data_IF_294233405966
#
_entry.id   IF_294233405966
#
_cell.length_a   1.000
_cell.length_b   1.000
_cell.length_c   1.000
_cell.angle_alpha   90.00
_cell.angle_beta   90.00
_cell.angle_gamma   90.00
#
_symmetry.space_group_name_H-M   'P 1'
#
loop_
_entity.id
_entity.type
_entity.pdbx_description
1 polymer ?
#
# COMPACT_ATOMS: atom_id res chain seq x y z
N UNK A 1 18.72 -5.48 2.03
CA UNK A 1 18.52 -6.58 2.96
C UNK A 1 17.81 -7.29 3.61
N UNK A 2 17.21 -6.39 4.82
CA UNK A 2 16.68 -6.54 5.76
C UNK A 2 15.58 -7.49 5.07
N UNK A 3 15.02 -7.63 4.36
CA UNK A 3 13.70 -8.62 3.49
C UNK A 3 13.98 -9.93 3.61
N UNK A 4 15.61 -9.81 2.80
CA UNK A 4 16.43 -11.26 2.72
C UNK A 4 16.34 -11.82 4.23
N UNK A 5 16.79 -10.76 4.76
CA UNK A 5 17.48 -11.62 6.35
C UNK A 5 15.95 -12.33 6.73
N UNK A 6 14.77 -11.07 7.14
CA UNK A 6 13.87 -11.99 7.42
C UNK A 6 13.23 -13.43 6.82
N UNK A 7 13.47 -13.07 5.79
CA UNK A 7 12.90 -14.30 4.95
C UNK A 7 13.34 -15.89 5.01
N UNK A 8 14.75 -15.53 5.78
CA UNK A 8 15.73 -16.74 5.90
C UNK A 8 15.24 -17.09 7.39
N UNK A 9 15.59 -16.08 8.03
CA UNK A 9 15.18 -16.70 9.41
C UNK A 9 13.76 -17.17 9.83
N UNK A 10 12.52 -16.93 9.21
CA UNK A 10 11.36 -17.07 9.67
C UNK A 10 10.79 -18.23 8.24
N UNK A 11 11.49 -18.96 7.56
CA UNK A 11 11.48 -19.88 6.09
C UNK A 11 10.23 -19.50 5.52
N UNK A 12 10.05 -18.07 5.21
CA UNK A 12 8.91 -18.13 4.74
C UNK A 12 8.20 -18.52 3.43
N UNK A 13 6.76 -18.40 3.74
CA UNK A 13 6.42 -19.69 2.53
C UNK A 13 5.50 -18.72 2.00
N UNK A 14 6.49 -18.69 1.03
CA UNK A 14 6.15 -17.20 -0.58
C UNK A 14 5.24 -18.51 -1.97
N UNK A 15 5.11 -17.09 -2.48
CA UNK A 15 3.83 -17.34 -4.11
C UNK A 15 5.18 -18.46 -4.53
N UNK A 16 4.91 -19.71 -5.15
CA UNK A 16 5.61 -20.35 -6.00
C UNK A 16 5.32 -19.57 -7.32
N UNK A 17 4.79 -19.36 -8.03
CA UNK A 17 4.58 -18.68 -9.30
C UNK A 17 5.28 -17.65 -9.26
N UNK A 18 5.56 -16.85 -8.03
CA UNK A 18 6.74 -15.80 -7.95
C UNK A 18 8.05 -15.87 -7.53
N UNK A 19 8.41 -17.14 -6.90
CA UNK A 19 9.67 -17.91 -6.46
C UNK A 19 10.25 -18.18 -8.23
N UNK A 20 9.93 -18.97 -8.65
CA UNK A 20 9.95 -19.85 -10.62
C UNK A 20 10.13 -18.35 -11.42
N UNK A 21 10.20 -17.05 -10.85
CA UNK A 21 10.31 -16.09 -12.08
C UNK A 21 12.11 -15.88 -11.26
N UNK A 22 11.64 -15.15 -9.59
CA UNK A 22 12.81 -14.63 -8.71
C UNK A 22 13.87 -15.60 -8.50
N UNK A 23 14.39 -16.80 -8.88
CA UNK A 23 14.83 -17.87 -8.55
C UNK A 23 15.86 -17.27 -7.52
N UNK A 24 16.94 -15.94 -8.06
CA UNK A 24 17.94 -16.02 -7.56
C UNK A 24 18.12 -15.22 -6.16
N UNK A 25 16.87 -14.49 -5.90
CA UNK A 25 16.03 -13.72 -5.07
C UNK A 25 15.13 -13.86 -4.26
N UNK A 26 14.17 -15.20 -3.83
CA UNK A 26 12.75 -15.45 -3.64
C UNK A 26 12.00 -14.51 -3.10
N UNK A 27 12.88 -13.99 -1.62
CA UNK A 27 12.78 -12.95 -1.02
C UNK A 27 11.96 -11.81 -1.20
N UNK A 28 12.30 -11.34 -2.17
CA UNK A 28 11.57 -10.52 -3.23
C UNK A 28 9.63 -10.59 -3.24
N UNK A 29 9.45 -11.94 -3.13
CA UNK A 29 7.79 -12.21 -3.40
C UNK A 29 7.03 -12.09 -2.01
N UNK A 30 7.98 -11.76 -1.06
CA UNK A 30 7.56 -11.33 0.08
C UNK A 30 6.50 -9.69 -0.33
N UNK A 31 7.25 -8.88 -0.98
CA UNK A 31 6.77 -7.57 -1.59
C UNK A 31 6.26 -7.74 -2.35
N UNK A 32 4.83 -7.25 -1.88
CA UNK A 32 3.72 -6.73 -3.17
C UNK A 32 3.81 -6.63 -4.48
N UNK A 33 5.12 -5.99 -4.46
CA UNK A 33 4.97 -5.30 -6.07
C UNK A 33 5.87 -6.19 -7.02
N UNK A 34 6.27 -7.56 -6.09
CA UNK A 34 6.91 -9.00 -6.98
C UNK A 34 5.95 -9.43 -7.06
N UNK A 35 5.02 -10.05 -6.02
CA UNK A 35 4.26 -10.93 -6.05
C UNK A 35 2.83 -10.91 -6.68
N UNK A 36 2.58 -9.55 -6.80
CA UNK A 36 1.35 -9.16 -7.26
C UNK A 36 1.01 -10.01 -8.52
N UNK A 37 2.18 -9.70 -9.77
CA UNK A 37 2.19 -10.78 -10.79
C UNK A 37 1.88 -11.58 -11.27
N UNK A 38 2.04 -12.49 -10.10
CA UNK A 38 1.93 -13.87 -9.89
C UNK A 38 0.79 -14.46 -9.10
N UNK A 39 -0.26 -13.61 -8.56
CA UNK A 39 -1.50 -13.58 -7.84
C UNK A 39 -2.45 -13.91 -8.50
N UNK A 40 -3.83 -15.20 -8.57
CA UNK A 40 -4.43 -15.14 -9.35
C UNK A 40 -5.80 -14.81 -8.59
N UNK A 41 -5.64 -14.41 -7.55
CA UNK A 41 -7.30 -14.67 -6.34
C UNK A 41 -7.39 -13.11 -6.40
N UNK A 42 -8.56 -12.73 -6.18
CA UNK A 42 -9.33 -11.44 -6.09
C UNK A 42 -8.47 -10.61 -4.84
N UNK A 43 -8.10 -9.31 -5.16
CA UNK A 43 -7.33 -8.51 -3.85
C UNK A 43 -8.41 -7.27 -3.86
N UNK A 44 -8.29 -6.80 -2.56
CA UNK A 44 -8.61 -5.91 -2.20
C UNK A 44 -7.29 -5.00 -1.23
N UNK A 45 -6.79 -4.24 -1.34
CA UNK A 45 -5.53 -3.51 -1.06
C UNK A 45 -6.22 -2.76 0.08
N UNK A 46 -5.44 -2.36 1.24
CA UNK A 46 -5.92 -1.59 2.37
C UNK A 46 -4.47 -0.73 2.99
N UNK A 47 -4.29 0.32 2.63
CA UNK A 47 -2.61 0.78 3.18
C UNK A 47 -2.87 2.20 3.20
N UNK A 48 -2.09 2.88 4.12
CA UNK A 48 -1.49 4.34 3.96
C UNK A 48 -0.38 4.90 3.01
N UNK A 49 -0.32 5.42 2.27
CA UNK A 49 0.33 6.04 1.40
C UNK A 49 1.68 6.20 2.29
N UNK A 50 1.58 7.18 3.87
CA UNK A 50 2.48 7.20 4.37
C UNK A 50 2.89 6.20 5.62
N UNK A 51 2.32 5.13 5.42
CA UNK A 51 2.51 3.91 6.86
C UNK A 51 3.71 4.10 7.99
N UNK A 52 3.43 4.47 9.13
CA UNK A 52 4.01 4.90 10.27
C UNK A 52 4.68 3.69 10.84
N UNK A 53 4.36 2.80 10.70
CA UNK A 53 5.51 1.36 10.90
C UNK A 53 6.57 0.73 10.05
N UNK A 54 5.86 1.36 8.40
CA UNK A 54 7.15 0.83 7.11
C UNK A 54 8.08 2.43 7.77
N UNK A 55 7.71 3.28 7.77
CA UNK A 55 8.47 4.22 8.00
C UNK A 55 9.16 4.23 9.40
N UNK A 56 9.13 3.96 10.39
CA UNK A 56 9.35 3.96 11.74
C UNK A 56 10.48 2.72 11.44
N UNK A 57 9.76 1.68 11.23
CA UNK A 57 10.52 0.04 11.85
C UNK A 57 11.41 -0.20 10.95
N UNK A 58 11.08 0.08 9.38
CA UNK A 58 11.97 -0.30 8.36
C UNK A 58 12.96 1.28 7.70
N UNK A 59 12.56 2.60 7.62
CA UNK A 59 12.97 3.26 7.38
C UNK A 59 13.91 4.56 8.49
N UNK A 60 13.95 3.94 9.94
CA UNK A 60 14.03 4.27 11.15
C UNK A 60 13.21 6.27 11.07
N UNK A 61 12.15 6.20 10.44
CA UNK A 61 11.21 7.40 10.66
C UNK A 61 10.49 7.65 11.83
N UNK A 62 10.70 8.07 12.96
CA UNK A 62 9.71 7.70 14.09
C UNK A 62 8.64 8.73 14.46
N UNK A 63 8.59 9.92 13.73
CA UNK A 63 7.90 10.79 13.66
C UNK A 63 7.64 11.83 12.31
N UNK A 64 7.09 12.46 11.84
CA UNK A 64 6.73 13.65 10.37
C UNK A 64 7.06 14.63 11.43
N UNK A 65 7.92 15.36 10.79
CA UNK A 65 8.40 16.54 11.08
C UNK A 65 9.15 17.48 10.43
N UNK A 66 9.66 18.77 10.77
CA UNK A 66 10.41 18.95 9.32
C UNK A 66 11.87 18.63 8.53
N UNK A 67 12.37 17.84 9.20
CA UNK A 67 13.49 16.90 9.37
C UNK A 67 13.55 15.95 8.05
N UNK A 68 12.51 15.14 8.65
CA UNK A 68 11.72 14.16 8.23
C UNK A 68 10.65 13.79 7.03
N UNK A 69 10.28 15.27 6.58
CA UNK A 69 9.21 15.36 5.61
C UNK A 69 9.87 15.10 3.86
N UNK A 70 11.21 15.81 3.80
CA UNK A 70 11.31 15.41 2.75
C UNK A 70 11.60 13.74 2.03
N UNK A 71 11.98 13.01 3.63
CA UNK A 71 11.95 11.61 3.29
C UNK A 71 10.30 11.06 2.70
N UNK A 72 9.56 11.44 4.02
CA UNK A 72 8.15 10.94 3.79
C UNK A 72 7.74 11.59 2.33
N UNK A 73 7.49 12.97 1.88
CA UNK A 73 7.04 12.75 0.85
C UNK A 73 7.92 12.20 -0.42
N UNK A 74 9.13 11.65 -0.61
CA UNK A 74 9.37 10.99 -1.15
C UNK A 74 9.16 9.50 -1.03
N UNK A 75 8.66 8.89 0.02
CA UNK A 75 8.08 7.54 0.45
C UNK A 75 6.90 7.58 -0.10
N UNK A 76 6.06 8.68 -0.08
CA UNK A 76 4.44 8.26 -0.36
C UNK A 76 4.66 8.66 -1.92
N UNK A 77 5.18 9.53 -2.27
CA UNK A 77 5.28 9.48 -4.34
C UNK A 77 5.63 8.06 -4.59
N UNK A 78 6.56 7.42 -3.77
CA UNK A 78 6.80 6.12 -4.55
C UNK A 78 5.82 5.02 -3.97
N UNK A 79 4.96 4.93 -2.73
CA UNK A 79 3.71 4.78 -2.30
C UNK A 79 2.73 4.45 -2.97
N UNK A 80 2.20 5.61 -3.55
CA UNK A 80 1.25 5.78 -4.38
C UNK A 80 1.03 5.51 -5.46
N UNK A 81 2.28 5.63 -6.28
CA UNK A 81 2.74 5.04 -7.30
C UNK A 81 2.50 3.54 -7.47
N UNK A 82 3.12 2.62 -6.58
CA UNK A 82 3.22 1.32 -6.31
C UNK A 82 1.46 0.60 -5.91
N UNK A 83 0.71 1.45 -5.58
CA UNK A 83 -0.50 0.85 -5.35
C UNK A 83 -1.28 1.76 -6.25
N UNK A 84 -1.10 2.71 -7.10
CA UNK A 84 -1.87 3.18 -8.55
C UNK A 84 -1.51 2.31 -9.35
N UNK A 85 0.05 1.65 -9.68
CA UNK A 85 0.23 1.33 -10.82
C UNK A 85 0.29 -0.18 -11.26
N UNK A 86 0.79 -0.66 -9.75
CA UNK A 86 1.13 -2.45 -9.70
C UNK A 86 0.04 -2.96 -9.52
N UNK A 87 -0.69 -2.39 -8.47
CA UNK A 87 -2.26 -3.13 -8.10
C UNK A 87 -3.27 -3.07 -9.28
N UNK A 88 -3.28 -2.19 -10.26
CA UNK A 88 -4.20 -2.87 -11.15
C UNK A 88 -3.86 -3.32 -12.43
N UNK A 89 -2.30 -3.30 -12.40
CA UNK A 89 -1.73 -3.50 -13.80
C UNK A 89 -2.27 -4.86 -14.73
N UNK A 90 -3.12 -6.16 -13.73
CA UNK A 90 -2.68 -7.11 -13.53
C UNK A 90 -4.12 -7.98 -14.43
N UNK A 91 -4.29 -8.74 -15.92
CA UNK A 91 -5.10 -9.09 -16.34
C UNK A 91 -5.46 -9.98 -15.65
N UNK A 92 -7.16 -10.38 -15.50
CA UNK A 92 -7.44 -12.16 -15.26
C UNK A 92 -8.63 -11.68 -13.55
N UNK A 93 -8.35 -11.08 -12.72
CA UNK A 93 -8.66 -10.78 -11.70
C UNK A 93 -9.34 -9.66 -11.23
N UNK A 94 -10.08 -9.56 -10.34
CA UNK A 94 -10.69 -8.40 -9.36
C UNK A 94 -9.65 -7.67 -9.10
N UNK A 95 -9.33 -6.70 -8.95
CA UNK A 95 -7.82 -5.52 -8.12
C UNK A 95 -9.22 -4.34 -7.29
N UNK A 96 -8.44 -3.98 -6.17
CA UNK A 96 -8.85 -2.70 -5.93
C UNK A 96 -7.93 -2.29 -4.68
N UNK A 97 -8.02 -1.01 -4.72
CA UNK A 97 -7.03 -0.42 -3.59
C UNK A 97 -8.17 1.06 -2.67
N UNK A 98 -7.67 0.72 -1.78
CA UNK A 98 -8.12 1.78 -0.83
C UNK A 98 -6.84 2.88 0.04
N UNK A 99 -6.32 3.60 -0.49
CA UNK A 99 -5.65 4.53 0.35
C UNK A 99 -5.49 5.69 0.75
N UNK A 100 -4.75 6.18 1.84
CA UNK A 100 -5.24 7.01 2.82
C UNK A 100 -3.80 8.23 2.66
N UNK A 101 -3.86 9.37 2.77
CA UNK A 101 -2.95 10.43 2.93
C UNK A 101 -2.50 10.69 4.70
N UNK A 102 -2.27 9.39 5.54
CA UNK A 102 -2.09 9.36 6.65
C UNK A 102 -0.77 8.49 7.16
N UNK A 103 0.24 9.64 7.99
CA UNK A 103 0.80 8.96 9.19
C UNK A 103 0.66 7.92 10.42
N UNK A 104 -0.43 7.06 9.79
CA UNK A 104 -1.03 5.93 10.64
C UNK A 104 -0.26 4.47 10.46
N UNK A 105 -0.97 3.79 11.57
CA UNK A 105 -0.93 2.35 11.27
C UNK A 105 -2.10 1.56 11.26
N UNK A 106 -2.88 0.99 10.44
CA UNK A 106 -4.02 0.08 10.80
C UNK A 106 -4.92 1.14 11.53
N UNK A 107 -5.17 2.25 11.24
CA UNK A 107 -6.63 2.90 11.84
C UNK A 107 -6.90 3.00 10.91
N UNK A 108 -7.71 2.12 9.89
CA UNK A 108 -9.02 2.82 9.22
C UNK A 108 -10.41 1.76 9.92
N UNK A 109 -10.86 2.65 10.11
CA UNK A 109 -12.38 2.52 10.62
C UNK A 109 -13.81 3.00 9.58
N UNK A 110 -15.15 2.47 10.06
CA UNK A 110 -15.97 2.99 9.15
C UNK A 110 -15.58 4.73 9.58
N UNK A 111 -15.62 5.43 10.52
CA UNK A 111 -15.71 6.84 11.09
C UNK A 111 -14.87 7.68 10.03
N UNK A 112 -13.63 7.32 9.71
CA UNK A 112 -12.06 7.85 9.20
C UNK A 112 -11.03 6.84 8.65
N UNK A 113 -9.95 6.78 7.63
CA UNK A 113 -10.09 8.33 7.21
C UNK A 113 -11.37 7.89 5.67
N UNK A 114 -11.81 9.56 5.23
CA UNK A 114 -12.04 9.50 4.17
C UNK A 114 -11.49 9.77 2.86
N UNK A 115 -11.56 9.03 1.88
CA UNK A 115 -10.48 9.09 0.97
C UNK A 115 -12.02 9.85 -0.13
N UNK A 116 -12.05 11.18 -0.80
CA UNK A 116 -13.04 11.19 -1.85
C UNK A 116 -14.60 11.19 -0.99
N UNK A 117 -15.10 11.26 -0.04
CA UNK A 117 -15.86 11.57 0.69
C UNK A 117 -15.90 9.81 1.15
N UNK A 118 -15.44 9.40 0.54
CA UNK A 118 -15.68 7.63 0.95
C UNK A 118 -14.81 7.05 1.93
N UNK A 119 -15.14 5.97 2.78
CA UNK A 119 -14.24 5.06 3.77
C UNK A 119 -13.60 3.66 3.74
N UNK A 120 -12.91 2.98 4.19
CA UNK A 120 -12.51 1.78 3.50
C UNK A 120 -13.71 0.87 3.45
N UNK A 121 -14.81 0.53 3.94
CA UNK A 121 -15.74 -0.41 3.71
C UNK A 121 -16.86 -0.04 2.77
N UNK A 122 -16.85 1.54 2.39
CA UNK A 122 -17.69 1.68 1.45
C UNK A 122 -16.41 1.62 0.04
N UNK A 123 -15.66 1.48 0.17
CA UNK A 123 -14.82 1.52 -1.40
C UNK A 123 -14.77 -0.34 -0.90
N UNK A 124 -14.27 -0.81 -0.14
CA UNK A 124 -14.77 -2.52 -0.63
C UNK A 124 -15.75 -2.98 -0.78
N UNK A 125 -16.63 -2.34 -0.53
CA UNK A 125 -18.17 -2.93 -0.62
C UNK A 125 -18.78 -2.42 -2.43
N UNK A 126 -17.81 -1.56 -3.01
CA UNK A 126 -18.55 -0.75 -4.17
C UNK A 126 -17.46 -2.31 -5.24
N UNK A 127 -16.13 -2.19 -4.13
CA UNK A 127 -15.51 -3.68 -5.18
C UNK A 127 -15.49 -4.75 -5.45
N UNK A 128 -16.58 -5.14 -4.04
CA UNK A 128 -17.39 -6.92 -4.01
C UNK A 128 -18.31 -6.65 -4.97
N UNK A 129 -19.52 -5.72 -4.60
CA UNK A 129 -20.71 -5.72 -5.77
C UNK A 129 -20.52 -5.69 -6.89
N UNK A 130 -18.95 -5.38 -7.78
CA UNK A 130 -18.61 -5.39 -8.87
C UNK A 130 -19.18 -4.57 -9.83
N UNK A 131 -19.22 -3.42 -8.74
CA UNK A 131 -19.31 -2.26 -9.68
C UNK A 131 -18.09 -1.24 -10.61
N UNK A 132 -17.21 -2.14 -10.62
CA UNK A 132 -16.21 -2.15 -11.94
C UNK A 132 -16.14 -3.29 -12.71
N UNK A 133 -16.06 -3.50 -13.58
CA UNK A 133 -15.75 -4.14 -14.49
C UNK A 133 -14.06 -3.93 -14.62
N UNK A 134 -13.67 -3.25 -14.02
CA UNK A 134 -12.33 -2.16 -13.95
C UNK A 134 -12.04 -2.55 -12.51
N UNK A 135 -10.49 -2.66 -12.55
CA UNK A 135 -9.90 -1.93 -11.45
C UNK A 135 -10.48 -1.08 -10.50
N UNK A 136 -11.08 -0.66 -9.12
CA UNK A 136 -11.29 0.18 -8.33
C UNK A 136 -9.91 0.46 -7.82
N UNK A 137 -9.94 2.32 -7.39
CA UNK A 137 -8.86 2.73 -7.02
C UNK A 137 -9.27 4.05 -6.37
N UNK A 138 -9.38 4.04 -5.17
CA UNK A 138 -9.85 5.08 -4.08
C UNK A 138 -8.74 5.23 -3.31
N UNK A 139 -7.89 6.54 -3.94
CA UNK A 139 -6.92 6.65 -2.97
C UNK A 139 -6.68 8.52 -3.08
N UNK A 140 -6.20 9.02 -2.12
CA UNK A 140 -5.54 10.49 -2.15
C UNK A 140 -4.00 11.05 -2.67
N UNK A 141 -4.14 12.02 -2.64
CA UNK A 141 -2.61 12.22 -3.49
C UNK A 141 -1.99 13.64 -1.86
N UNK A 142 -1.61 12.18 -1.43
CA UNK A 142 -0.30 13.03 -0.34
C UNK A 142 0.72 13.93 -0.79
N UNK A 143 1.04 13.55 -2.14
CA UNK A 143 2.34 13.89 -2.37
C UNK A 143 2.88 14.23 -3.58
N UNK A 144 2.10 14.72 -4.53
CA UNK A 144 2.27 15.16 -5.98
C UNK A 144 2.68 16.28 -5.92
N UNK A 145 2.77 16.97 -4.97
CA UNK A 145 3.24 18.70 -4.81
C UNK A 145 4.55 18.74 -3.68
N UNK A 146 5.28 19.82 -3.70
CA UNK A 146 6.40 20.16 -2.79
C UNK A 146 6.40 19.39 -1.19
N UNK A 147 5.06 19.32 -0.45
CA UNK A 147 5.15 18.99 1.07
C UNK A 147 3.90 17.85 0.60
N UNK A 148 4.20 17.17 1.94
CA UNK A 148 3.24 16.43 2.50
C UNK A 148 1.59 16.67 3.00
N UNK A 149 0.93 16.31 2.10
CA UNK A 149 -0.73 17.04 2.25
C UNK A 149 -1.46 15.63 2.93
N UNK A 150 -1.01 15.42 4.21
CA UNK A 150 -2.19 14.68 4.91
C UNK A 150 -3.65 14.81 4.98
N UNK A 151 -4.88 13.68 4.98
CA UNK A 151 -5.95 13.97 4.65
C UNK A 151 -6.44 14.71 6.07
N UNK A 152 -7.34 15.97 5.92
CA UNK A 152 -7.80 16.55 6.75
C UNK A 152 -8.54 15.68 8.15
N UNK A 153 -8.67 13.59 7.24
CA UNK A 153 -9.85 13.14 8.35
C UNK A 153 -9.15 12.25 8.76
N UNK A 154 -7.81 12.41 9.19
CA UNK A 154 -7.02 10.75 9.48
C UNK A 154 -7.11 10.77 10.78
N UNK A 155 -7.18 9.57 11.69
CA UNK A 155 -7.34 10.11 13.31
C UNK A 155 -6.37 10.64 13.95
N UNK A 156 -5.21 10.96 13.72
CA UNK A 156 -4.55 11.41 14.88
C UNK A 156 -4.16 13.32 14.69
N UNK A 157 -4.56 13.62 13.33
CA UNK A 157 -4.21 15.17 12.84
C UNK A 157 -5.25 16.43 13.20
#
# INVERSE_FOLDING_TARGET
EAFRCYADMWQLQLPAACTAVWTSQPWVCALLNYSIPHLESDMFVIEFETDSVQLNLHDGVPEYNDDTAPFVLSFGRTMSTVLSSVVPSLSGAQRGVYAAACFEHTYFDAAYPFVSGENFLSAFASWLDGAANDTLVTMDDCCSGDEVQFNPTCPSY
#
